data_IF_052264466211
#
_entry.id   IF_052264466211
#
_cell.length_a   1.000
_cell.length_b   1.000
_cell.length_c   1.000
_cell.angle_alpha   90.00
_cell.angle_beta   90.00
_cell.angle_gamma   90.00
#
_symmetry.space_group_name_H-M   'P 1'
#
loop_
_entity.id
_entity.type
_entity.pdbx_description
1 polymer ?
#
# COMPACT_ATOMS: atom_id res chain seq x y z
N UNK A 1 0.44 -13.72 10.10
CA UNK A 1 0.58 -14.13 9.11
C UNK A 1 -0.14 -12.87 8.10
N UNK A 2 0.11 -12.08 7.51
CA UNK A 2 -0.36 -10.93 6.51
C UNK A 2 -1.47 -11.77 5.17
N UNK A 3 -2.86 -11.27 5.33
CA UNK A 3 -3.38 -11.86 3.99
C UNK A 3 -3.18 -10.52 3.01
N UNK A 4 -3.24 -11.26 1.44
CA UNK A 4 -3.45 -10.10 0.68
C UNK A 4 -4.27 -10.85 -0.51
N UNK A 5 -5.03 -10.21 -1.64
CA UNK A 5 -5.49 -10.57 -2.79
C UNK A 5 -4.98 -10.51 -4.59
N UNK A 6 -4.56 -10.99 -5.41
CA UNK A 6 -4.67 -11.00 -6.45
C UNK A 6 -5.19 -10.27 -7.64
N UNK A 7 -4.30 -8.82 -8.00
CA UNK A 7 -4.84 -8.42 -9.06
C UNK A 7 -5.41 -8.62 -10.47
N UNK A 8 -5.82 -8.18 -11.59
CA UNK A 8 -6.37 -8.47 -12.96
C UNK A 8 -5.48 -9.11 -13.41
N UNK A 9 -3.94 -8.70 -13.30
CA UNK A 9 -2.91 -9.05 -14.16
C UNK A 9 -1.84 -9.89 -12.79
N UNK A 10 -2.17 -10.89 -11.94
CA UNK A 10 -1.37 -11.13 -10.85
C UNK A 10 -0.51 -10.33 -9.84
N UNK A 11 -0.22 -9.09 -9.95
CA UNK A 11 -0.18 -8.20 -8.93
C UNK A 11 -0.68 -9.26 -7.63
N UNK A 12 0.41 -8.63 -6.75
CA UNK A 12 -0.23 -9.19 -5.11
C UNK A 12 -0.42 -7.64 -4.19
N UNK A 13 -1.33 -7.60 -3.82
CA UNK A 13 -1.90 -6.43 -2.97
C UNK A 13 -1.64 -7.40 -1.47
N UNK A 14 -1.80 -6.24 -0.55
CA UNK A 14 -1.84 -6.75 0.80
C UNK A 14 -1.93 -5.09 1.27
N UNK A 15 -2.62 -5.31 2.78
CA UNK A 15 -3.19 -4.14 3.75
C UNK A 15 -1.99 -3.78 4.17
N UNK A 16 -1.64 -2.49 4.65
CA UNK A 16 -0.63 -1.82 5.37
C UNK A 16 -1.19 -0.76 6.26
N UNK A 17 -0.88 -0.58 7.51
CA UNK A 17 -0.94 0.86 8.48
C UNK A 17 0.25 1.52 7.82
N UNK A 18 -0.28 3.35 7.34
CA UNK A 18 0.57 4.37 7.56
C UNK A 18 0.20 5.09 8.33
N UNK A 19 1.11 5.64 9.55
CA UNK A 19 1.31 6.22 10.39
C UNK A 19 1.91 7.81 10.67
N UNK A 20 1.27 8.60 10.17
CA UNK A 20 1.50 9.78 10.11
C UNK A 20 2.21 10.83 11.19
N UNK A 21 2.76 11.85 10.77
CA UNK A 21 3.53 12.44 12.41
C UNK A 21 2.31 12.97 13.31
N UNK A 22 1.30 13.02 13.06
CA UNK A 22 0.61 13.68 13.92
C UNK A 22 -0.43 12.26 14.89
N UNK A 23 0.07 10.72 14.33
CA UNK A 23 -0.30 9.59 14.86
C UNK A 23 -1.49 9.34 14.70
N UNK A 24 -1.78 9.47 13.61
CA UNK A 24 -3.39 8.98 12.30
C UNK A 24 -2.91 7.68 12.00
N UNK A 25 -3.84 6.91 11.80
CA UNK A 25 -3.16 5.76 10.68
C UNK A 25 -4.54 5.70 9.70
N UNK A 26 -3.84 5.64 8.20
CA UNK A 26 -4.42 5.44 7.88
C UNK A 26 -4.01 3.96 6.45
N UNK A 27 -5.43 3.19 6.84
CA UNK A 27 -5.00 2.04 6.22
C UNK A 27 -5.30 1.76 4.37
N UNK A 28 -4.39 0.93 3.99
CA UNK A 28 -3.69 1.16 2.35
C UNK A 28 -3.82 -0.29 1.74
N UNK A 29 -4.27 0.09 0.58
CA UNK A 29 -3.20 -1.65 -0.24
C UNK A 29 -2.32 -1.34 -0.83
N UNK A 30 -1.20 -2.05 -0.86
CA UNK A 30 -0.16 -1.81 -1.54
C UNK A 30 0.34 -3.41 -2.13
N UNK A 31 0.85 -2.86 -3.22
CA UNK A 31 1.64 -3.49 -4.64
C UNK A 31 3.29 -4.31 -3.64
N UNK A 32 2.90 -5.83 -3.75
CA UNK A 32 4.21 -6.41 -3.93
C UNK A 32 5.13 -5.88 -4.75
N UNK A 33 6.19 -4.76 -5.21
CA UNK A 33 6.81 -5.02 -5.95
C UNK A 33 8.36 -5.53 -5.77
N UNK A 34 8.54 -6.94 -6.32
CA UNK A 34 9.62 -7.42 -6.34
C UNK A 34 11.01 -6.84 -7.08
N UNK A 35 10.42 -6.03 -8.16
CA UNK A 35 11.95 -5.17 -9.33
C UNK A 35 12.35 -4.23 -8.54
N UNK A 36 12.53 -4.17 -6.92
CA UNK A 36 13.21 -3.18 -6.56
C UNK A 36 13.58 -1.86 -6.83
N UNK A 37 13.17 -0.73 -6.63
CA UNK A 37 13.14 0.24 -6.92
C UNK A 37 13.36 1.53 -5.73
N UNK A 38 13.29 0.88 -4.61
CA UNK A 38 13.28 1.62 -3.28
C UNK A 38 11.68 2.88 -2.85
N UNK A 39 10.76 2.09 -4.03
CA UNK A 39 9.40 2.87 -4.12
C UNK A 39 8.22 1.98 -3.09
N UNK A 40 7.22 2.70 -2.97
CA UNK A 40 5.93 2.21 -2.34
C UNK A 40 5.28 2.25 -3.09
N UNK A 41 4.65 1.30 -4.19
CA UNK A 41 3.57 1.51 -5.23
C UNK A 41 2.06 1.37 -4.45
N UNK A 42 1.37 2.53 -4.06
CA UNK A 42 0.03 2.26 -3.56
C UNK A 42 -1.11 3.13 -4.31
N UNK A 43 -2.31 2.99 -4.02
CA UNK A 43 -3.03 3.71 -5.01
C UNK A 43 -3.06 5.27 -4.95
N UNK A 44 -3.46 6.28 -5.81
CA UNK A 44 -3.41 7.57 -6.18
C UNK A 44 -4.56 7.95 -5.20
N UNK A 45 -5.35 7.54 -4.70
CA UNK A 45 -6.47 7.89 -3.95
C UNK A 45 -6.04 7.84 -2.55
N UNK A 46 -5.02 7.03 -2.26
CA UNK A 46 -4.58 6.80 -0.92
C UNK A 46 -3.69 7.66 -0.63
N UNK A 47 -2.52 8.10 -1.66
CA UNK A 47 -1.69 9.19 -1.21
C UNK A 47 -2.40 10.61 -1.09
N UNK A 48 -3.89 10.75 -1.71
CA UNK A 48 -4.30 11.72 -1.85
C UNK A 48 -5.04 11.93 -0.48
N UNK A 49 -5.39 11.54 0.25
CA UNK A 49 -6.24 11.05 1.64
C UNK A 49 -4.84 11.30 2.84
N UNK A 50 -3.66 11.44 2.14
CA UNK A 50 -2.37 11.55 3.30
C UNK A 50 -2.08 13.37 3.83
N UNK A 51 -3.19 13.95 2.81
CA UNK A 51 -2.54 15.96 2.84
C UNK A 51 -1.72 16.12 1.68
#
# INVERSE_FOLDING_TARGET
>A
MTQGFFGSKGELFFEIELITADGSIITVDVLLDTGFTDWLAIDIQDVESLG
#
